data_IF_150773975279
#
_entry.id   IF_150773975279
#
_cell.length_a   1.000
_cell.length_b   1.000
_cell.length_c   1.000
_cell.angle_alpha   90.00
_cell.angle_beta   90.00
_cell.angle_gamma   90.00
#
_symmetry.space_group_name_H-M   'P 1'
#
loop_
_entity.id
_entity.type
_entity.pdbx_description
1 polymer ?
#
# COMPACT_ATOMS: atom_id res chain seq x y z
N UNK A 1 11.32 8.56 44.07
CA UNK A 1 10.94 7.22 43.34
C UNK A 1 11.60 6.87 42.33
N UNK A 2 11.83 5.06 43.19
CA UNK A 2 13.46 4.40 42.47
C UNK A 2 12.46 3.81 40.91
N UNK A 3 13.72 4.72 39.94
CA UNK A 3 13.55 4.18 38.56
C UNK A 3 13.99 2.98 38.82
N UNK A 4 12.72 1.78 38.17
CA UNK A 4 13.63 0.64 37.81
C UNK A 4 14.60 0.91 36.71
N UNK A 5 15.85 -0.04 36.42
CA UNK A 5 16.64 0.34 35.16
C UNK A 5 15.37 -0.19 34.18
N UNK A 6 16.29 0.42 33.09
CA UNK A 6 15.76 0.27 31.62
C UNK A 6 15.38 -0.93 31.10
N UNK A 7 16.35 -1.59 31.52
CA UNK A 7 16.62 -3.12 30.78
C UNK A 7 15.22 -3.95 31.53
N UNK A 8 14.93 -3.48 33.03
CA UNK A 8 13.93 -4.11 33.29
C UNK A 8 12.73 -3.95 32.98
N UNK A 9 12.52 -2.65 32.46
CA UNK A 9 11.14 -2.12 32.06
C UNK A 9 11.40 -2.49 30.37
N UNK A 10 12.37 -2.39 29.64
CA UNK A 10 12.28 -3.19 27.81
C UNK A 10 11.96 -4.44 28.10
N UNK A 11 12.59 -5.64 28.86
CA UNK A 11 11.90 -6.64 29.54
C UNK A 11 11.27 -7.40 29.58
N UNK A 12 10.65 -5.99 30.39
CA UNK A 12 8.79 -6.38 30.58
C UNK A 12 7.68 -6.07 29.84
N UNK A 13 8.39 -5.47 28.80
CA UNK A 13 7.30 -4.33 27.80
C UNK A 13 7.33 -5.69 26.72
N UNK A 14 8.67 -6.49 26.45
CA UNK A 14 8.61 -8.02 25.37
C UNK A 14 7.68 -8.59 25.90
N UNK A 15 7.13 -9.13 26.30
CA UNK A 15 6.05 -9.84 27.30
C UNK A 15 4.45 -9.61 27.18
N UNK A 16 4.11 -8.11 27.01
CA UNK A 16 2.69 -7.17 26.79
C UNK A 16 2.58 -7.86 25.53
N UNK A 17 1.25 -7.56 25.11
CA UNK A 17 0.23 -7.69 23.74
C UNK A 17 0.82 -6.60 22.85
N UNK A 18 0.39 -5.79 22.05
CA UNK A 18 0.11 -4.97 21.35
C UNK A 18 -0.50 -3.83 21.44
N UNK A 19 -2.04 -4.48 21.65
CA UNK A 19 -2.92 -3.78 22.58
C UNK A 19 -2.43 -3.40 23.93
N UNK A 20 -1.46 -4.32 24.64
CA UNK A 20 -1.46 -3.73 25.93
C UNK A 20 -0.29 -2.25 26.05
N UNK A 21 0.67 -2.73 25.05
CA UNK A 21 2.01 -1.53 24.87
C UNK A 21 0.78 -0.06 24.24
N UNK A 22 -0.34 -0.21 23.92
CA UNK A 22 -0.74 0.83 23.31
C UNK A 22 -1.66 1.34 24.31
N UNK A 23 -2.18 0.57 25.19
CA UNK A 23 -2.76 0.59 26.84
C UNK A 23 -1.31 1.72 27.95
N UNK A 24 -0.32 0.58 28.09
CA UNK A 24 0.57 1.18 28.80
C UNK A 24 1.48 2.39 28.21
N UNK A 25 1.20 2.94 27.11
CA UNK A 25 2.27 4.13 26.64
C UNK A 25 1.32 5.57 27.20
N UNK A 26 0.03 5.43 27.73
CA UNK A 26 -0.50 6.62 28.15
C UNK A 26 -0.44 6.55 29.53
N UNK A 27 0.41 6.20 30.34
CA UNK A 27 0.92 6.30 32.09
C UNK A 27 1.59 7.40 32.81
N UNK A 28 2.42 7.11 31.74
CA UNK A 28 3.47 8.30 31.87
C UNK A 28 4.38 8.84 31.00
N UNK A 29 5.28 9.92 30.52
CA UNK A 29 6.32 10.04 29.12
C UNK A 29 6.99 9.40 29.43
N UNK A 30 7.69 9.01 30.78
CA UNK A 30 9.05 7.58 30.43
C UNK A 30 8.15 6.32 30.11
N UNK A 31 7.20 5.80 30.59
CA UNK A 31 6.75 4.56 29.76
C UNK A 31 6.44 4.64 28.29
N UNK A 32 5.82 5.22 27.83
CA UNK A 32 5.30 5.89 26.42
C UNK A 32 6.97 6.46 25.99
N UNK A 33 7.87 6.33 26.26
CA UNK A 33 9.60 6.57 25.36
C UNK A 33 9.64 4.78 25.28
N UNK A 34 9.15 4.14 26.17
CA UNK A 34 9.93 2.99 26.51
C UNK A 34 8.76 2.05 25.61
N UNK A 35 7.87 2.22 24.68
CA UNK A 35 6.07 1.68 24.67
C UNK A 35 6.60 2.04 23.03
N UNK A 36 6.66 3.47 23.05
CA UNK A 36 7.12 3.60 21.38
C UNK A 36 8.47 3.24 20.90
N UNK A 37 9.22 2.74 21.60
CA UNK A 37 11.02 2.23 21.19
C UNK A 37 9.91 0.64 21.28
N UNK A 38 9.59 0.21 21.78
CA UNK A 38 9.18 -1.71 21.73
C UNK A 38 7.93 -1.69 20.25
N UNK A 39 7.26 -0.79 20.53
CA UNK A 39 6.15 -0.31 19.09
C UNK A 39 6.99 -0.87 17.73
N UNK A 40 8.08 0.39 18.13
CA UNK A 40 8.72 0.58 16.82
C UNK A 40 9.67 -0.43 16.50
N UNK A 41 10.35 -1.21 17.14
CA UNK A 41 10.67 -2.54 17.17
C UNK A 41 10.34 -3.82 16.35
N UNK A 42 9.10 -3.94 17.46
CA UNK A 42 8.30 -4.43 16.42
C UNK A 42 7.36 -4.98 15.01
N UNK A 43 7.30 -3.67 14.75
CA UNK A 43 7.14 -3.16 13.63
C UNK A 43 7.76 -3.61 12.38
N UNK A 44 9.10 -3.08 12.95
CA UNK A 44 10.94 -3.25 11.51
C UNK A 44 11.32 -4.28 11.86
N UNK A 45 11.39 -4.73 13.23
CA UNK A 45 12.34 -6.08 13.04
C UNK A 45 11.85 -7.00 13.38
N UNK A 46 10.81 -7.19 14.31
CA UNK A 46 9.73 -8.11 14.80
C UNK A 46 8.69 -8.54 13.66
N UNK A 47 7.59 -9.60 14.39
CA UNK A 47 6.80 -10.65 13.67
C UNK A 47 5.47 -9.67 12.73
N UNK A 48 5.51 -8.34 12.97
CA UNK A 48 4.36 -7.56 12.61
C UNK A 48 5.04 -6.49 10.79
N UNK A 49 6.59 -6.99 10.29
CA UNK A 49 7.08 -6.54 9.69
C UNK A 49 6.41 -6.49 8.33
N UNK A 50 5.99 -8.07 7.62
CA UNK A 50 5.62 -8.27 6.52
C UNK A 50 4.32 -8.14 6.83
N UNK A 51 3.19 -7.76 7.76
CA UNK A 51 2.19 -8.86 8.06
C UNK A 51 0.96 -8.19 6.96
N UNK A 52 1.21 -7.18 6.42
CA UNK A 52 0.55 -6.81 5.48
C UNK A 52 0.67 -6.78 3.57
N UNK A 53 -0.44 -6.79 3.09
CA UNK A 53 -0.06 -6.59 1.73
C UNK A 53 -1.22 -5.88 0.66
N UNK A 54 -1.44 -5.76 -0.07
CA UNK A 54 -2.33 -5.01 -0.82
C UNK A 54 -2.59 -6.03 -2.34
N UNK A 55 -4.16 -6.44 -2.35
CA UNK A 55 -4.84 -7.20 -3.75
C UNK A 55 -4.74 -6.22 -4.96
N UNK A 56 -4.35 -5.97 -5.85
CA UNK A 56 -4.93 -5.38 -6.85
C UNK A 56 -5.48 -6.13 -7.80
N UNK A 57 -6.49 -6.37 -8.37
CA UNK A 57 -7.48 -7.11 -9.49
C UNK A 57 -6.97 -8.60 -8.80
N UNK A 58 -6.00 -9.53 -9.56
CA UNK A 58 -5.38 -10.63 -9.41
C UNK A 58 -4.11 -10.81 -8.51
N UNK A 59 -3.29 -9.44 -8.57
CA UNK A 59 -1.86 -9.88 -8.40
C UNK A 59 -1.69 -9.27 -6.73
N UNK A 60 -0.83 -9.55 -6.19
CA UNK A 60 -0.57 -9.85 -4.61
C UNK A 60 0.44 -9.03 -4.65
N UNK A 61 0.89 -7.84 -4.19
CA UNK A 61 1.53 -6.71 -3.36
C UNK A 61 2.06 -6.83 -1.90
N UNK A 62 3.23 -7.30 -1.50
CA UNK A 62 3.58 -7.53 0.11
C UNK A 62 3.85 -6.00 0.66
N UNK A 63 3.82 -5.50 1.33
CA UNK A 63 3.90 -4.52 2.24
C UNK A 63 4.88 -4.81 3.52
N UNK A 64 6.31 -4.04 3.76
CA UNK A 64 6.91 -3.69 4.71
C UNK A 64 7.14 -3.07 5.80
N UNK A 65 6.97 -2.85 6.41
CA UNK A 65 6.83 -2.03 7.51
C UNK A 65 8.13 -1.52 7.68
N UNK A 66 8.55 0.32 7.44
CA UNK A 66 9.16 0.79 7.65
C UNK A 66 9.50 1.81 8.32
N UNK A 67 8.42 2.61 9.42
CA UNK A 67 8.49 3.41 10.25
C UNK A 67 6.96 3.43 11.08
N UNK A 68 7.03 3.81 12.50
CA UNK A 68 6.31 3.95 13.27
C UNK A 68 6.29 5.28 13.72
N UNK A 69 5.32 6.28 13.07
CA UNK A 69 5.07 7.66 13.35
C UNK A 69 4.61 7.98 14.78
N UNK A 70 5.32 7.87 15.89
CA UNK A 70 4.69 8.23 17.30
C UNK A 70 3.63 9.56 17.45
N UNK A 71 3.57 10.57 16.25
CA UNK A 71 2.67 11.85 16.48
C UNK A 71 1.30 11.70 15.98
N UNK A 72 2.02 11.30 14.37
CA UNK A 72 0.29 10.45 13.93
C UNK A 72 -0.37 8.96 13.98
N UNK A 73 0.38 8.38 15.39
CA UNK A 73 0.20 7.09 15.61
C UNK A 73 0.35 6.01 14.23
N UNK A 74 0.41 6.31 13.23
CA UNK A 74 0.52 5.49 12.14
C UNK A 74 2.02 4.70 11.80
N UNK A 75 2.02 3.18 11.24
CA UNK A 75 3.11 2.68 10.58
C UNK A 75 2.93 2.76 9.45
N UNK A 76 4.26 3.60 8.79
CA UNK A 76 3.80 3.68 7.13
C UNK A 76 4.97 2.18 6.45
N UNK A 77 4.36 1.44 5.51
CA UNK A 77 4.78 0.81 4.99
C UNK A 77 5.11 0.58 3.54
N UNK A 78 6.01 0.35 3.15
CA UNK A 78 6.71 0.36 1.49
C UNK A 78 6.01 -0.80 0.73
N UNK A 79 5.18 -0.78 -0.25
CA UNK A 79 4.84 -1.74 -0.96
C UNK A 79 6.04 -1.97 -2.06
N UNK A 80 6.39 -3.89 -1.86
CA UNK A 80 7.12 -3.99 -2.74
C UNK A 80 6.16 -4.76 -4.13
N UNK A 81 6.33 -4.28 -4.99
CA UNK A 81 5.73 -4.39 -6.58
C UNK A 81 6.81 -4.66 -7.45
N UNK A 82 6.93 -5.72 -7.74
CA UNK A 82 7.90 -6.74 -8.50
C UNK A 82 7.88 -5.77 -10.47
N UNK A 83 6.21 -6.11 -10.58
CA UNK A 83 6.48 -5.40 -11.88
C UNK A 83 4.60 -4.71 -11.53
N UNK A 84 4.72 -2.70 -12.17
CA UNK A 84 3.56 -2.17 -12.12
C UNK A 84 2.23 -3.18 -12.96
N UNK A 85 1.18 -2.39 -12.37
CA UNK A 85 -0.28 -3.42 -12.78
C UNK A 85 -0.42 -2.64 -13.99
N UNK A 86 -0.94 -3.91 -15.30
CA UNK A 86 -1.26 -3.14 -16.38
C UNK A 86 -3.30 -3.00 -15.90
N UNK A 87 -3.77 -2.25 -16.54
CA UNK A 87 -5.12 -2.13 -16.52
C UNK A 87 -5.75 -1.50 -17.91
N UNK A 88 -6.34 -2.23 -18.04
CA UNK A 88 -6.73 -2.52 -20.15
C UNK A 88 -8.52 -1.83 -19.67
N UNK A 89 -8.24 -0.61 -20.50
CA UNK A 89 -9.86 -0.04 -20.71
C UNK A 89 -10.27 0.61 -21.94
N UNK A 90 -11.15 0.14 -22.41
CA UNK A 90 -11.84 0.83 -23.80
C UNK A 90 -11.94 2.30 -23.45
N UNK A 91 -12.43 2.96 -22.29
CA UNK A 91 -12.82 4.29 -22.32
C UNK A 91 -11.86 5.20 -21.04
N UNK A 92 -11.64 6.66 -21.19
CA UNK A 92 -10.63 7.22 -20.65
C UNK A 92 -11.30 7.63 -19.15
N UNK A 93 -12.85 7.47 -19.28
CA UNK A 93 -13.41 8.40 -18.09
C UNK A 93 -13.72 7.54 -16.71
N UNK A 94 -13.21 7.71 -15.39
CA UNK A 94 -13.72 7.47 -14.56
C UNK A 94 -13.35 5.92 -13.82
N UNK A 95 -12.45 5.01 -14.49
CA UNK A 95 -12.39 3.71 -14.23
C UNK A 95 -11.77 3.39 -12.86
N UNK A 96 -12.61 3.10 -12.30
CA UNK A 96 -12.73 2.39 -10.56
C UNK A 96 -11.78 1.14 -10.81
N UNK A 97 -10.08 0.86 -10.09
CA UNK A 97 -9.45 0.05 -9.67
C UNK A 97 -9.88 0.19 -8.55
N UNK A 98 -10.08 -1.42 -8.52
CA UNK A 98 -10.64 -2.08 -6.94
C UNK A 98 -9.67 -2.47 -6.59
N UNK A 99 -8.80 -2.22 -4.94
CA UNK A 99 -7.87 -2.94 -4.38
C UNK A 99 -8.54 -3.06 -3.04
N UNK A 100 -7.86 -4.44 -2.53
CA UNK A 100 -7.92 -4.60 -1.20
C UNK A 100 -7.15 -4.76 -0.25
N UNK A 101 -6.97 -4.41 0.95
CA UNK A 101 -6.09 -5.16 2.11
C UNK A 101 -5.96 -5.90 2.68
N UNK A 102 -4.79 -6.63 2.78
CA UNK A 102 -4.83 -7.53 3.27
C UNK A 102 -4.34 -8.30 4.16
N UNK A 103 -4.46 -8.88 5.18
CA UNK A 103 -3.42 -9.14 6.70
C UNK A 103 -3.39 -10.54 6.33
N UNK A 104 -1.69 -10.91 6.56
CA UNK A 104 -1.58 -12.62 6.52
C UNK A 104 -2.39 -13.01 5.54
N UNK A 105 -2.61 -13.02 4.35
CA UNK A 105 -3.28 -12.92 3.18
C UNK A 105 -4.95 -13.16 3.61
N UNK A 106 -5.77 -12.61 4.76
CA UNK A 106 -7.22 -12.45 5.85
C UNK A 106 -7.60 -10.73 4.84
N UNK A 107 -8.53 -11.15 4.23
CA UNK A 107 -9.38 -9.41 3.29
C UNK A 107 -9.65 -9.22 4.81
N UNK A 108 -9.46 -7.66 4.47
CA UNK A 108 -10.10 -6.57 5.68
C UNK A 108 -10.76 -5.00 4.92
N UNK A 109 -10.27 -4.68 4.36
CA UNK A 109 -10.85 -3.53 3.61
C UNK A 109 -10.83 -3.39 2.08
N UNK A 110 -11.74 -3.15 1.41
CA UNK A 110 -11.75 -2.46 -0.16
C UNK A 110 -11.10 -0.56 -0.62
N UNK A 111 -10.78 -0.35 -1.07
CA UNK A 111 -10.15 0.84 -1.49
C UNK A 111 -10.50 1.35 -3.18
N UNK A 112 -10.26 2.29 -3.65
CA UNK A 112 -10.27 2.27 -4.58
C UNK A 112 -9.69 3.29 -5.23
N UNK A 113 -8.81 3.01 -6.52
CA UNK A 113 -8.08 4.20 -7.11
C UNK A 113 -9.30 4.63 -8.37
N UNK A 114 -9.58 5.95 -8.50
CA UNK A 114 -10.05 6.08 -9.83
C UNK A 114 -8.94 6.81 -10.79
N UNK A 115 -9.43 6.45 -11.72
CA UNK A 115 -8.76 6.77 -12.82
C UNK A 115 -8.95 8.04 -13.64
N UNK A 116 -8.13 9.64 -13.70
CA UNK A 116 -9.15 10.69 -14.18
C UNK A 116 -8.36 10.59 -15.79
N UNK A 117 -9.65 11.05 -16.54
CA UNK A 117 -9.35 11.90 -17.74
C UNK A 117 -8.32 12.55 -18.41
N UNK A 118 -7.37 12.53 -19.74
CA UNK A 118 -6.88 12.70 -19.82
C UNK A 118 -5.11 13.29 -19.38
N UNK A 119 -5.21 11.89 -19.22
CA UNK A 119 -3.57 11.75 -18.38
C UNK A 119 -3.16 11.77 -19.80
N UNK A 120 -1.82 12.43 -20.49
CA UNK A 120 -1.04 12.41 -22.20
C UNK A 120 -0.46 11.18 -21.80
N UNK A 121 0.16 10.27 -23.18
CA UNK A 121 0.70 9.23 -23.49
C UNK A 121 1.39 9.10 -22.92
N UNK A 122 2.53 8.30 -22.09
CA UNK A 122 3.97 8.38 -20.99
C UNK A 122 3.56 9.04 -20.32
N UNK A 123 3.01 10.14 -19.53
CA UNK A 123 2.74 11.14 -18.34
C UNK A 123 2.47 9.86 -17.21
N UNK A 124 3.05 10.48 -16.22
CA UNK A 124 2.88 9.87 -14.99
C UNK A 124 2.38 10.58 -13.77
N UNK A 125 1.02 10.28 -13.32
CA UNK A 125 0.45 10.84 -12.03
C UNK A 125 0.53 10.30 -10.90
N UNK A 126 0.83 11.45 -9.85
CA UNK A 126 0.64 10.59 -8.19
C UNK A 126 -0.67 10.49 -8.26
N UNK A 127 -1.10 9.13 -7.33
CA UNK A 127 -2.46 8.67 -7.35
C UNK A 127 -2.48 8.60 -5.41
N UNK A 128 -3.49 8.67 -4.72
CA UNK A 128 -3.45 8.32 -3.38
C UNK A 128 -4.73 7.79 -3.44
N UNK A 129 -5.29 6.63 -2.81
CA UNK A 129 -7.09 6.09 -1.96
C UNK A 129 -6.79 5.83 -0.54
N UNK A 130 -7.41 6.39 -0.26
CA UNK A 130 -8.15 5.70 1.58
C UNK A 130 -9.19 4.26 1.77
N UNK A 131 -8.42 3.29 2.44
CA UNK A 131 -10.37 2.36 3.12
C UNK A 131 -10.76 4.17 4.02
N UNK A 132 -11.94 3.15 4.11
CA UNK A 132 -12.74 3.58 4.72
C UNK A 132 -12.39 4.31 6.22
N UNK A 133 -11.25 3.63 6.82
CA UNK A 133 -11.40 4.23 8.52
C UNK A 133 -9.70 2.77 8.09
N UNK A 134 -8.93 2.00 7.95
CA UNK A 134 -7.59 1.24 8.21
C UNK A 134 -6.75 1.44 6.98
N UNK A 135 -6.82 2.00 5.93
CA UNK A 135 -5.35 2.53 5.66
C UNK A 135 -5.43 3.58 4.42
N UNK A 136 -4.24 4.42 4.10
CA UNK A 136 -4.09 5.31 3.03
C UNK A 136 -2.57 4.69 2.18
N UNK A 137 -3.03 4.71 0.63
CA UNK A 137 -2.12 3.67 -0.26
C UNK A 137 -2.20 5.16 -1.32
N UNK A 138 -0.98 5.35 -1.56
CA UNK A 138 -0.09 6.11 -2.21
C UNK A 138 0.52 5.56 -3.49
N UNK A 139 0.18 5.86 -4.24
CA UNK A 139 1.26 5.38 -5.92
C UNK A 139 1.30 6.31 -6.71
N UNK A 140 1.73 5.49 -8.52
CA UNK A 140 1.57 6.67 -9.50
C UNK A 140 0.68 5.52 -10.69
N UNK A 141 0.44 6.32 -11.42
CA UNK A 141 -0.39 5.92 -12.57
C UNK A 141 -0.07 6.53 -13.67
N UNK A 142 0.69 5.43 -14.63
CA UNK A 142 1.10 6.14 -16.07
C UNK A 142 0.09 5.48 -16.86
N UNK A 143 0.01 6.42 -18.26
CA UNK A 143 -0.92 5.67 -19.39
C UNK A 143 0.79 5.50 -20.54
N UNK A 144 0.30 4.33 -20.63
CA UNK A 144 1.07 3.64 -21.41
C UNK A 144 0.77 3.35 -22.87
N UNK A 145 1.83 3.59 -23.87
CA UNK A 145 1.13 3.44 -25.37
C UNK A 145 1.24 2.03 -25.79
N UNK A 146 -0.15 1.58 -26.10
CA UNK A 146 -0.04 0.11 -26.55
C UNK A 146 0.56 -0.48 -27.38
N UNK A 147 1.43 -1.21 -26.94
CA UNK A 147 2.86 -2.32 -27.58
C UNK A 147 2.24 -1.74 -29.11
N UNK A 148 2.89 -0.99 -29.70
CA UNK A 148 3.04 -1.61 -31.18
C UNK A 148 3.29 -2.74 -31.81
N UNK A 149 2.84 -3.86 -31.83
CA UNK A 149 3.18 -5.02 -32.48
C UNK A 149 4.43 -4.54 -33.69
N UNK A 150 5.55 -4.47 -33.30
CA UNK A 150 6.42 -4.04 -35.10
C UNK A 150 6.51 -5.38 -35.58
N UNK A 151 5.61 -5.40 -36.53
CA UNK A 151 5.37 -5.51 -37.44
C UNK A 151 7.14 -4.97 -38.71
N UNK A 152 8.04 -6.03 -38.37
CA UNK A 152 8.70 -6.25 -39.07
C UNK A 152 7.89 -7.64 -40.05
N UNK A 153 7.09 -7.26 -40.52
CA UNK A 153 6.40 -8.06 -42.02
C UNK A 153 6.02 -7.30 -43.14
N UNK A 154 7.05 -7.58 -43.80
CA UNK A 154 7.02 -7.18 -45.70
C UNK A 154 6.11 -7.58 -45.78
N UNK A 155 5.58 -6.73 -46.88
CA UNK A 155 4.29 -7.01 -47.88
C UNK A 155 2.86 -6.89 -47.03
N UNK A 156 1.94 -6.65 -47.49
CA UNK A 156 0.61 -6.93 -46.86
C UNK A 156 -0.46 -5.80 -46.88
N UNK A 157 -0.78 -5.45 -48.25
CA UNK A 157 -2.34 -4.41 -48.08
C UNK A 157 -3.57 -5.38 -47.89
N UNK A 158 -3.39 -5.93 -46.34
CA UNK A 158 -4.56 -5.97 -45.87
C UNK A 158 -4.72 -4.97 -44.61
N UNK A 159 -6.31 -4.90 -44.81
CA UNK A 159 -7.33 -4.15 -43.60
C UNK A 159 -6.83 -2.26 -43.43
N UNK A 160 -6.94 -1.85 -43.86
CA UNK A 160 -7.48 -0.37 -43.24
C UNK A 160 -9.14 -0.42 -43.11
N UNK A 161 -9.83 -1.58 -43.66
CA UNK A 161 -11.01 -2.15 -42.91
C UNK A 161 -10.91 -2.04 -41.72
N UNK A 162 -12.28 -2.08 -41.16
CA UNK A 162 -12.55 -1.77 -39.62
C UNK A 162 -11.69 -2.01 -38.37
N UNK A 163 -11.49 -1.23 -37.88
CA UNK A 163 -11.19 -0.74 -36.43
C UNK A 163 -12.58 -0.12 -36.36
N UNK A 164 -13.51 -0.70 -35.79
CA UNK A 164 -15.53 -0.10 -35.89
C UNK A 164 -14.76 -0.51 -34.14
N UNK A 165 -14.07 -0.45 -33.05
CA UNK A 165 -13.74 -0.06 -31.83
C UNK A 165 -12.69 0.75 -31.64
N UNK A 166 -12.70 1.40 -30.26
CA UNK A 166 -11.76 2.39 -30.23
C UNK A 166 -10.66 1.48 -29.52
N UNK A 167 -9.08 1.92 -29.78
CA UNK A 167 -8.46 1.12 -29.19
C UNK A 167 -8.43 1.00 -27.90
N UNK A 168 -7.83 0.49 -27.01
CA UNK A 168 -7.71 -0.24 -25.76
C UNK A 168 -6.44 1.27 -24.85
N UNK A 169 -7.20 2.04 -24.13
CA UNK A 169 -6.41 2.51 -23.36
C UNK A 169 -5.68 1.69 -22.16
N UNK A 170 -4.53 1.71 -22.11
CA UNK A 170 -3.26 1.21 -20.75
C UNK A 170 -2.82 2.09 -19.73
N UNK A 171 -3.42 1.52 -18.55
CA UNK A 171 -2.64 2.21 -17.16
C UNK A 171 -1.77 1.32 -16.61
N UNK A 172 -1.01 2.06 -16.27
CA UNK A 172 0.25 1.16 -15.37
C UNK A 172 -0.17 1.57 -13.93
N UNK A 173 0.01 0.83 -12.83
CA UNK A 173 -0.44 1.40 -11.41
C UNK A 173 1.11 0.93 -11.07
N UNK A 174 1.68 1.25 -10.22
CA UNK A 174 2.94 1.02 -9.30
C UNK A 174 2.53 1.82 -7.88
N UNK A 175 2.36 1.44 -7.05
CA UNK A 175 1.92 1.46 -5.45
C UNK A 175 3.36 1.38 -5.20
N UNK A 176 3.11 2.70 -3.85
CA UNK A 176 4.69 3.19 -3.38
C UNK A 176 4.91 2.55 -1.72
N UNK A 177 3.43 3.16 -1.22
CA UNK A 177 3.57 3.60 0.61
C UNK A 177 2.11 3.21 0.90
N UNK A 178 1.60 2.56 1.93
CA UNK A 178 0.69 2.36 2.54
C UNK A 178 0.94 3.07 3.93
N UNK A 179 -0.37 3.48 4.60
CA UNK A 179 0.02 4.05 6.18
C UNK A 179 -1.26 2.95 6.49
N UNK A 180 -0.70 3.03 7.50
CA UNK A 180 -1.90 1.81 8.44
C UNK A 180 -2.06 2.56 10.00
N UNK A 181 -2.91 2.66 10.84
CA UNK A 181 -3.22 3.30 12.20
C UNK A 181 -3.17 2.05 13.04
N UNK A 182 -2.08 2.57 14.22
CA UNK A 182 -2.07 2.10 15.43
C UNK A 182 -2.46 0.98 15.93
N UNK A 183 -4.02 1.58 15.82
CA UNK A 183 -4.99 0.80 16.43
C UNK A 183 -5.45 -0.18 15.77
N UNK A 184 -5.46 -0.12 14.08
CA UNK A 184 -6.05 -1.44 13.27
C UNK A 184 -4.66 -2.53 13.41
N UNK A 185 -3.47 -2.15 13.82
CA UNK A 185 -2.71 -3.25 13.85
C UNK A 185 -2.97 -3.61 15.39
N UNK A 186 -3.29 -3.21 16.18
CA UNK A 186 -3.43 -3.47 17.75
C UNK A 186 -4.65 -4.08 17.80
N UNK A 187 -5.81 -4.28 17.39
CA UNK A 187 -7.20 -4.17 17.33
C UNK A 187 -7.20 -6.09 17.59
N UNK A 188 -5.92 -6.83 17.89
CA UNK A 188 -6.17 -7.85 18.29
C UNK A 188 -6.08 -8.36 19.71
#
# INVERSE_FOLDING_TARGET
MDLLPPEIIIHTLKYLSLADLVRAERTCKSMQAFCHWEIEHRITTGPLKNDWGVLVHLDQANATATHFDTKTRQVTYKIEMEKPIQIKTMFDHRRQIQCSLLRRNQYREDFVFTVEKGISEGATIPVAASGADLCKVNGALTRVSPINHSSNDDNGAYDKKRLLAPSPLVYSLQLTQMQIPLSTIAAQ
#
